data_IF_270760157225
#
_entry.id   IF_270760157225
#
_cell.length_a   1.000
_cell.length_b   1.000
_cell.length_c   1.000
_cell.angle_alpha   90.00
_cell.angle_beta   90.00
_cell.angle_gamma   90.00
#
_symmetry.space_group_name_H-M   'P 1'
#
loop_
_entity.id
_entity.type
_entity.pdbx_description
1 polymer ?
#
# COMPACT_ATOMS: atom_id res chain seq x y z
N UNK A 1 -7.36 -4.19 -1.33
CA UNK A 1 -6.65 -3.39 -1.81
C UNK A 1 -6.46 -3.37 -0.54
N UNK A 2 -4.69 -2.78 -0.65
CA UNK A 2 -3.77 -2.42 0.58
C UNK A 2 -3.45 -1.01 0.47
N UNK A 3 -4.12 -0.31 1.91
CA UNK A 3 -3.68 1.08 2.51
C UNK A 3 -2.76 1.34 3.35
N UNK A 4 -1.49 1.59 3.54
CA UNK A 4 -0.62 1.75 4.02
C UNK A 4 -0.45 2.88 5.04
N UNK A 5 -1.65 3.30 5.56
CA UNK A 5 -1.88 4.45 5.53
C UNK A 5 -2.75 4.64 6.83
N UNK A 6 -3.36 5.75 7.29
CA UNK A 6 -4.14 5.31 7.98
C UNK A 6 -5.66 6.18 7.95
N UNK A 7 -6.37 4.92 7.07
CA UNK A 7 -7.32 5.25 6.21
C UNK A 7 -8.78 4.57 6.84
N UNK A 8 -9.82 5.59 6.89
CA UNK A 8 -9.85 6.98 6.26
C UNK A 8 -9.56 8.09 7.35
N UNK A 9 -8.85 9.02 6.45
CA UNK A 9 -8.49 10.03 7.53
C UNK A 9 -8.04 11.61 6.39
N UNK A 10 -8.87 12.71 6.75
CA UNK A 10 -8.75 13.29 5.44
C UNK A 10 -7.86 14.09 4.81
N UNK A 11 -6.93 13.45 4.77
CA UNK A 11 -5.58 13.64 3.81
C UNK A 11 -5.83 13.12 2.54
N UNK A 12 -5.29 13.60 0.99
CA UNK A 12 -5.83 13.34 -0.06
C UNK A 12 -5.39 12.15 -0.64
N UNK A 13 -4.34 11.06 -0.41
CA UNK A 13 -4.22 9.39 -0.50
C UNK A 13 -5.40 9.24 -0.49
N UNK A 14 -6.15 9.53 1.05
CA UNK A 14 -7.48 8.38 1.56
C UNK A 14 -8.61 8.77 0.37
N UNK A 15 -8.69 10.00 0.02
CA UNK A 15 -9.91 10.61 -0.90
C UNK A 15 -9.67 9.85 -2.11
N UNK A 16 -8.29 9.38 -2.33
CA UNK A 16 -8.03 8.58 -4.18
C UNK A 16 -8.92 7.35 -3.66
N UNK A 17 -7.90 6.19 -2.64
CA UNK A 17 -8.15 5.39 -2.47
C UNK A 17 -9.76 5.15 -2.20
N UNK A 18 -10.22 6.00 -1.12
CA UNK A 18 -12.08 5.86 -1.68
C UNK A 18 -12.60 5.38 -2.86
N UNK A 19 -12.32 6.91 -3.50
CA UNK A 19 -13.08 6.64 -4.42
C UNK A 19 -13.04 5.33 -5.75
N UNK A 20 -11.17 5.15 -6.14
CA UNK A 20 -11.48 4.02 -6.72
C UNK A 20 -11.97 2.96 -5.99
N UNK A 21 -12.50 2.72 -4.73
CA UNK A 21 -13.06 1.31 -4.22
C UNK A 21 -14.34 1.94 -4.63
N UNK A 22 -15.17 3.37 -4.47
CA UNK A 22 -16.20 3.33 -4.54
C UNK A 22 -16.96 2.97 -6.34
N UNK A 23 -15.68 3.26 -6.96
CA UNK A 23 -15.95 3.27 -8.50
C UNK A 23 -16.00 1.36 -8.41
N UNK A 24 -15.09 0.48 -8.05
CA UNK A 24 -15.09 -1.06 -8.31
C UNK A 24 -15.83 -1.56 -7.28
N UNK A 25 -16.81 -0.92 -6.38
CA UNK A 25 -17.89 -1.78 -5.84
C UNK A 25 -19.18 -1.47 -7.12
N UNK A 26 -19.09 0.11 -7.40
CA UNK A 26 -20.26 0.39 -8.45
C UNK A 26 -20.07 -0.41 -9.34
N UNK A 27 -19.03 -1.10 -9.85
CA UNK A 27 -18.87 -2.19 -10.76
C UNK A 27 -19.06 -3.08 -10.96
N UNK A 28 -19.81 -3.56 -9.50
CA UNK A 28 -20.40 -5.09 -9.10
C UNK A 28 -19.05 -5.91 -8.21
N UNK A 29 -17.60 -5.21 -7.55
CA UNK A 29 -16.74 -6.04 -7.39
C UNK A 29 -16.95 -6.02 -5.97
N UNK A 30 -16.93 -7.34 -5.19
CA UNK A 30 -16.74 -7.20 -3.93
C UNK A 30 -14.72 -6.97 -3.53
N UNK A 31 -14.71 -6.03 -2.68
CA UNK A 31 -13.35 -5.68 -2.40
C UNK A 31 -13.39 -5.37 -0.42
N UNK A 32 -12.21 -5.74 -0.32
CA UNK A 32 -11.86 -5.61 1.11
C UNK A 32 -10.66 -4.42 1.47
N UNK A 33 -10.54 -3.45 2.08
CA UNK A 33 -9.28 -2.27 2.21
C UNK A 33 -8.46 -2.77 3.17
N UNK A 34 -6.96 -3.14 3.24
CA UNK A 34 -6.70 -3.76 4.16
C UNK A 34 -5.76 -2.71 5.03
N UNK A 35 -5.46 -1.97 6.09
CA UNK A 35 -4.75 -0.53 6.33
C UNK A 35 -4.60 -0.72 8.16
N UNK A 36 -3.38 0.62 8.32
CA UNK A 36 -3.31 0.53 9.59
C UNK A 36 -4.13 0.90 10.41
N UNK A 37 -4.31 0.69 11.38
CA UNK A 37 -5.14 0.49 12.80
C UNK A 37 -6.40 2.02 13.03
N UNK A 38 -5.14 2.84 12.85
CA UNK A 38 -5.94 4.44 13.11
C UNK A 38 -6.21 4.95 11.99
N UNK A 39 -7.50 5.67 11.77
CA UNK A 39 -8.29 6.06 10.88
C UNK A 39 -10.09 5.93 11.18
N UNK A 40 -10.70 6.56 10.15
CA UNK A 40 -12.18 6.19 10.21
C UNK A 40 -12.78 4.88 9.67
N UNK A 41 -13.85 4.46 9.42
CA UNK A 41 -14.33 3.70 8.68
C UNK A 41 -15.43 4.21 7.93
N UNK A 42 -15.33 4.00 6.80
CA UNK A 42 -16.44 4.70 5.73
C UNK A 42 -17.59 3.72 5.92
N UNK A 43 -18.67 4.48 5.53
CA UNK A 43 -20.20 3.77 5.31
C UNK A 43 -19.74 2.64 4.66
N UNK A 44 -20.47 1.62 3.93
CA UNK A 44 -20.82 0.61 3.08
C UNK A 44 -19.00 0.07 2.16
N UNK A 45 -17.91 0.40 3.11
CA UNK A 45 -16.69 -0.52 2.46
C UNK A 45 -16.18 -1.44 3.86
N UNK A 46 -15.96 -2.36 3.27
CA UNK A 46 -15.02 -3.29 4.41
C UNK A 46 -14.03 -3.26 4.69
N UNK A 47 -13.58 -2.62 5.72
CA UNK A 47 -12.41 -2.34 5.95
C UNK A 47 -11.74 -3.31 7.43
N UNK A 48 -10.18 -4.01 6.62
CA UNK A 48 -9.93 -4.96 7.88
C UNK A 48 -8.71 -4.06 8.44
N UNK A 49 -8.71 -3.53 9.59
CA UNK A 49 -7.58 -2.74 10.23
C UNK A 49 -6.65 -3.54 11.03
N UNK A 50 -5.33 -3.38 10.98
CA UNK A 50 -3.82 -4.18 11.76
C UNK A 50 -4.47 -3.94 13.42
N UNK A 51 -4.41 -5.04 14.19
CA UNK A 51 -4.27 -5.05 15.51
C UNK A 51 -3.60 -3.73 16.24
N UNK A 52 -3.77 -3.48 17.68
CA UNK A 52 -3.07 -2.68 18.27
C UNK A 52 -1.77 -3.46 18.74
N UNK A 53 -0.40 -2.32 18.59
CA UNK A 53 0.61 -3.09 19.08
C UNK A 53 0.09 -1.84 20.84
N UNK A 54 0.37 -3.31 21.44
CA UNK A 54 0.10 -2.77 23.14
C UNK A 54 0.93 -1.53 23.37
N UNK A 55 0.44 -0.77 24.52
CA UNK A 55 1.09 0.66 25.05
C UNK A 55 0.91 1.63 24.06
N UNK A 56 0.57 1.68 22.72
CA UNK A 56 0.51 2.88 22.08
C UNK A 56 -0.49 2.87 20.84
N UNK A 57 -1.62 3.79 21.18
CA UNK A 57 -2.73 3.60 20.64
C UNK A 57 -3.08 4.97 19.73
N UNK A 58 -1.69 6.21 20.23
CA UNK A 58 -1.91 7.36 19.37
C UNK A 58 -0.52 7.61 18.87
N UNK A 59 -0.58 7.90 17.27
CA UNK A 59 0.35 7.84 16.74
C UNK A 59 0.35 8.38 15.64
N UNK A 60 0.75 9.95 14.56
CA UNK A 60 1.05 10.21 13.85
C UNK A 60 2.24 9.44 13.14
N UNK A 61 1.41 9.12 11.49
CA UNK A 61 1.94 8.17 10.25
C UNK A 61 3.42 9.44 10.14
N UNK A 62 4.72 9.22 10.54
CA UNK A 62 5.62 9.86 10.69
C UNK A 62 7.04 8.86 9.93
N UNK A 63 7.86 8.86 9.30
CA UNK A 63 8.81 8.16 8.88
C UNK A 63 10.02 7.68 10.24
N UNK A 64 9.60 6.92 11.15
CA UNK A 64 10.23 6.72 11.84
C UNK A 64 10.64 4.64 11.62
N UNK A 65 11.34 3.95 12.61
CA UNK A 65 11.62 2.59 12.57
C UNK A 65 10.61 2.10 12.51
N UNK A 66 9.19 2.51 13.46
CA UNK A 66 8.14 2.28 14.01
C UNK A 66 6.75 1.85 12.78
N UNK A 67 7.08 2.16 11.85
CA UNK A 67 6.56 2.15 10.17
C UNK A 67 6.77 0.83 10.17
N UNK A 68 7.72 0.41 10.41
CA UNK A 68 8.50 -1.47 10.04
C UNK A 68 7.23 -2.04 10.81
N UNK A 69 7.30 -2.03 11.82
CA UNK A 69 6.32 -2.74 12.86
C UNK A 69 4.73 -3.23 12.47
N UNK A 70 4.27 -1.45 12.11
CA UNK A 70 2.89 -1.28 11.44
C UNK A 70 3.13 -1.78 10.00
N UNK A 71 3.82 -2.05 8.94
CA UNK A 71 4.05 -2.60 7.97
C UNK A 71 4.05 -4.04 7.93
N UNK A 72 4.79 -4.88 9.03
CA UNK A 72 5.03 -6.55 9.51
C UNK A 72 3.12 -6.76 9.89
N UNK A 73 2.51 -5.90 10.77
CA UNK A 73 1.19 -6.37 10.81
C UNK A 73 0.18 -5.96 9.89
N UNK A 74 0.37 -5.12 9.11
CA UNK A 74 -0.33 -4.59 7.76
C UNK A 74 -0.14 -6.21 7.18
N UNK A 75 1.00 -6.49 6.96
CA UNK A 75 1.38 -7.93 6.16
C UNK A 75 0.44 -9.33 6.65
N UNK A 76 0.58 -9.16 7.81
CA UNK A 76 -0.11 -10.15 8.67
C UNK A 76 -1.73 -10.24 8.26
N UNK A 77 -2.49 -8.75 8.51
CA UNK A 77 -4.09 -8.20 8.30
C UNK A 77 -3.95 -9.09 6.60
N UNK A 78 -3.28 -8.54 5.24
CA UNK A 78 -3.33 -9.27 4.09
C UNK A 78 -2.95 -9.91 4.20
N UNK A 79 -2.27 -11.04 4.40
CA UNK A 79 -2.40 -12.50 3.98
C UNK A 79 -3.13 -13.15 4.80
N UNK A 80 -3.55 -13.08 6.12
CA UNK A 80 -4.99 -13.33 6.57
C UNK A 80 -6.39 -13.35 5.74
N UNK A 81 -6.44 -12.25 5.53
CA UNK A 81 -7.81 -12.12 4.36
C UNK A 81 -7.60 -12.44 3.06
N UNK A 82 -6.11 -12.04 2.58
CA UNK A 82 -6.37 -13.07 1.39
C UNK A 82 -6.27 -14.36 1.53
N UNK A 83 -5.90 -15.35 2.14
CA UNK A 83 -6.08 -17.08 2.82
C UNK A 83 -7.65 -16.75 2.88
N UNK A 84 -8.19 -16.51 3.49
CA UNK A 84 -9.99 -16.20 4.01
C UNK A 84 -10.54 -15.97 2.63
N UNK A 85 -10.64 -14.96 2.27
CA UNK A 85 -11.54 -14.49 0.87
C UNK A 85 -10.94 -14.85 -0.48
N UNK A 86 -9.73 -15.32 -0.76
CA UNK A 86 -8.98 -15.90 -2.05
C UNK A 86 -8.98 -14.64 -3.34
N UNK A 87 -8.93 -13.19 -3.10
CA UNK A 87 -9.01 -12.35 -4.47
C UNK A 87 -8.14 -12.95 -5.33
N UNK A 88 -8.81 -12.33 -6.39
CA UNK A 88 -8.79 -12.46 -7.81
C UNK A 88 -7.25 -11.70 -8.06
N UNK A 89 -7.48 -10.48 -7.67
CA UNK A 89 -6.37 -9.45 -7.48
C UNK A 89 -6.29 -8.57 -6.35
N UNK A 90 -4.81 -8.47 -5.77
CA UNK A 90 -3.91 -7.28 -4.88
C UNK A 90 -4.04 -6.35 -5.24
N UNK A 91 -4.59 -5.52 -4.94
CA UNK A 91 -4.61 -3.79 -5.49
C UNK A 91 -3.69 -3.26 -4.35
N UNK A 92 -2.54 -2.81 -4.69
CA UNK A 92 -1.70 -1.97 -3.56
C UNK A 92 -1.34 -0.61 -3.91
N UNK A 93 -1.48 0.25 -2.75
CA UNK A 93 -0.89 1.60 -2.48
C UNK A 93 0.13 2.08 -2.11
N UNK A 94 0.89 3.25 -2.88
CA UNK A 94 2.42 3.14 -2.32
C UNK A 94 3.18 2.30 -2.47
N UNK A 95 4.52 2.27 -2.06
CA UNK A 95 5.57 1.70 -1.87
C UNK A 95 5.38 0.69 -0.99
N UNK A 96 5.07 0.77 0.43
CA UNK A 96 4.96 0.18 1.51
C UNK A 96 4.06 -1.04 0.82
N UNK A 97 2.63 -0.63 0.67
CA UNK A 97 1.79 -1.85 -0.14
C UNK A 97 2.01 -2.38 -1.24
N UNK A 98 3.11 -1.71 -1.77
CA UNK A 98 3.44 -2.73 -3.05
C UNK A 98 4.89 -3.83 -2.58
N UNK A 99 5.36 -3.23 -1.62
CA UNK A 99 5.98 -4.18 -0.86
C UNK A 99 5.07 -5.61 -0.57
N UNK A 100 4.24 -5.19 0.50
CA UNK A 100 3.53 -6.21 0.95
C UNK A 100 2.80 -6.76 0.22
N UNK A 101 1.75 -6.07 -0.80
CA UNK A 101 1.19 -7.14 -1.85
C UNK A 101 1.84 -7.73 -2.49
N UNK A 102 3.05 -7.20 -3.20
CA UNK A 102 4.23 -8.32 -3.57
C UNK A 102 4.72 -9.65 -2.81
N UNK A 103 5.26 -9.43 -1.67
CA UNK A 103 5.49 -10.49 -0.74
C UNK A 103 4.00 -11.59 -0.46
N UNK A 104 2.42 -11.13 -0.41
CA UNK A 104 1.20 -11.76 -0.10
C UNK A 104 1.04 -12.58 -2.07
N UNK A 105 1.45 -11.80 -2.70
CA UNK A 105 0.83 -12.12 -4.28
C UNK A 105 1.75 -13.36 -4.39
N UNK A 106 3.03 -12.97 -4.64
CA UNK A 106 4.09 -14.68 -4.23
C UNK A 106 4.06 -15.64 -3.56
N UNK A 107 3.39 -15.45 -2.36
CA UNK A 107 2.99 -16.23 -1.48
C UNK A 107 1.84 -17.20 -1.82
N UNK A 108 0.47 -16.85 -2.20
CA UNK A 108 -0.54 -16.99 -2.89
C UNK A 108 -1.00 -17.41 -4.48
N UNK A 109 0.05 -16.85 -5.01
CA UNK A 109 -0.05 -16.89 -6.31
C UNK A 109 -1.09 -16.03 -7.17
N UNK A 110 -1.37 -14.98 -6.74
CA UNK A 110 -2.44 -13.55 -6.89
C UNK A 110 -1.67 -12.32 -7.71
N UNK A 111 -2.58 -12.03 -8.92
CA UNK A 111 -2.15 -11.13 -9.51
C UNK A 111 -1.75 -9.79 -8.69
N UNK A 112 -1.10 -8.96 -8.58
CA UNK A 112 -0.44 -7.79 -7.91
C UNK A 112 -1.07 -6.47 -8.99
N UNK A 113 -1.61 -5.31 -9.19
CA UNK A 113 -1.90 -4.42 -9.66
C UNK A 113 -1.32 -3.46 -8.29
N UNK A 114 -0.19 -2.55 -8.80
CA UNK A 114 0.18 -1.11 -7.91
C UNK A 114 0.19 -0.07 -8.40
N UNK A 115 -0.77 0.76 -7.69
CA UNK A 115 -1.17 2.32 -8.34
C UNK A 115 -0.14 3.05 -7.04
N UNK A 116 0.84 3.99 -8.00
CA UNK A 116 1.62 4.69 -7.71
C UNK A 116 1.72 6.01 -7.43
N UNK A 117 0.85 6.19 -6.18
CA UNK A 117 0.88 7.68 -5.76
C UNK A 117 2.09 8.54 -4.89
N UNK A 118 2.77 9.14 -6.33
CA UNK A 118 4.05 9.85 -6.47
C UNK A 118 5.16 9.11 -6.62
N UNK A 119 5.92 9.49 -7.80
CA UNK A 119 7.06 9.37 -7.63
C UNK A 119 7.94 8.34 -6.70
N UNK A 120 8.79 7.77 -5.89
CA UNK A 120 9.86 7.66 -5.32
C UNK A 120 11.12 8.40 -5.92
N UNK A 121 11.27 8.50 -7.11
CA UNK A 121 12.20 9.17 -8.04
C UNK A 121 12.08 10.82 -7.47
N UNK A 122 10.83 11.25 -7.36
CA UNK A 122 9.86 12.42 -7.25
C UNK A 122 10.42 13.04 -5.61
N UNK A 123 10.11 11.93 -4.85
CA UNK A 123 10.07 12.53 -3.40
C UNK A 123 11.76 11.90 -2.82
N UNK A 124 12.78 10.97 -3.50
CA UNK A 124 13.97 11.30 -3.06
C UNK A 124 14.69 12.42 -3.67
N UNK A 125 14.30 12.99 -4.73
CA UNK A 125 14.52 14.37 -5.16
C UNK A 125 14.44 15.82 -4.40
N UNK A 126 13.35 15.89 -3.91
CA UNK A 126 12.41 16.89 -3.29
C UNK A 126 12.96 17.16 -1.75
N UNK A 127 13.02 15.54 -1.27
CA UNK A 127 13.26 15.50 -0.25
C UNK A 127 15.07 15.80 0.46
N UNK A 128 16.04 15.98 -0.64
CA UNK A 128 17.30 15.76 -1.02
C UNK A 128 18.31 14.72 -0.32
N UNK A 129 17.60 13.19 -0.21
CA UNK A 129 18.12 12.36 0.31
C UNK A 129 19.28 11.89 -0.96
N UNK A 130 18.86 12.05 -2.22
CA UNK A 130 20.41 11.60 -3.34
C UNK A 130 20.54 12.69 -3.90
N UNK A 131 21.55 13.48 -4.42
CA UNK A 131 22.21 13.83 -5.28
C UNK A 131 22.04 13.30 -6.75
N UNK A 132 21.91 13.94 -7.57
CA UNK A 132 21.61 13.59 -8.81
C UNK A 132 23.13 12.83 -9.68
N UNK A 133 24.63 13.05 -8.97
CA UNK A 133 25.63 12.41 -9.08
C UNK A 133 26.12 11.30 -8.44
N UNK A 134 24.97 10.73 -7.54
CA UNK A 134 24.98 9.23 -7.23
C UNK A 134 25.55 8.20 -7.31
N UNK A 135 26.56 7.53 -8.09
CA UNK A 135 26.37 6.08 -8.83
C UNK A 135 25.70 4.92 -8.87
N UNK A 136 24.72 5.30 -7.58
CA UNK A 136 23.37 4.38 -7.48
C UNK A 136 22.65 4.59 -8.17
N UNK A 137 22.15 5.94 -8.75
CA UNK A 137 21.21 6.21 -9.47
C UNK A 137 20.73 5.43 -10.44
N UNK A 138 21.80 4.58 -11.41
CA UNK A 138 21.62 4.06 -12.40
C UNK A 138 21.22 2.74 -12.68
N UNK A 139 21.71 2.17 -11.42
CA UNK A 139 21.43 0.75 -10.76
C UNK A 139 19.69 0.71 -10.51
N UNK A 140 19.44 1.63 -9.76
CA UNK A 140 18.11 2.14 -8.93
C UNK A 140 16.89 2.45 -10.30
N UNK A 141 17.48 3.07 -11.17
CA UNK A 141 16.30 3.68 -12.76
C UNK A 141 16.57 1.87 -13.13
N UNK A 142 17.88 1.37 -13.58
CA UNK A 142 17.25 0.04 -14.23
C UNK A 142 16.10 -0.88 -12.93
N UNK A 143 16.54 -0.63 -11.84
CA UNK A 143 15.56 -1.94 -11.04
C UNK A 143 14.00 -1.67 -11.14
N UNK A 144 13.54 0.31 -11.51
CA UNK A 144 12.65 0.72 -11.64
C UNK A 144 11.91 0.52 -12.82
N UNK A 145 12.53 0.48 -14.40
CA UNK A 145 12.41 0.07 -15.41
C UNK A 145 12.21 -1.10 -15.53
N UNK A 146 12.67 -2.38 -14.68
CA UNK A 146 12.50 -3.56 -14.59
C UNK A 146 11.38 -4.18 -14.17
N UNK A 147 10.64 -3.61 -12.95
CA UNK A 147 9.66 -3.75 -12.19
C UNK A 147 8.49 -2.75 -13.34
N UNK A 148 8.56 -1.74 -14.04
CA UNK A 148 7.67 -1.23 -14.95
C UNK A 148 7.62 -2.22 -15.91
N UNK A 149 8.19 -2.99 -16.38
CA UNK A 149 8.34 -3.91 -17.77
C UNK A 149 7.24 -4.86 -16.83
N UNK A 150 7.45 -5.50 -15.90
CA UNK A 150 7.18 -6.81 -15.64
C UNK A 150 5.69 -6.66 -14.87
N UNK A 151 5.29 -5.57 -14.61
CA UNK A 151 3.76 -5.50 -14.25
C UNK A 151 2.96 -4.99 -15.44
N UNK A 152 1.96 -5.91 -15.57
CA UNK A 152 0.93 -5.97 -16.45
C UNK A 152 -0.08 -5.18 -16.72
N UNK A 153 -0.45 -4.81 -15.35
CA UNK A 153 -0.63 -3.04 -15.24
C UNK A 153 -0.24 -1.86 -14.27
N UNK A 154 -0.11 -0.63 -15.15
CA UNK A 154 0.15 0.04 -13.70
C UNK A 154 -0.98 1.49 -14.16
N UNK A 155 -1.68 2.00 -12.81
CA UNK A 155 -2.85 2.53 -12.72
C UNK A 155 -2.12 4.09 -12.09
#
# INVERSE_FOLDING_TARGET
>A
MIAPTSFFSDYGCSVRILEEARVLQRLGHDLVVCTYRNGQDVPGLQIRRTPSIPFREHYEVGSSLHKIGFDFLLFWTVLRSALRRRPDVIHAHMHEGALIGLAVSRLLGIPLVFDLQGSLTGEMLDHRFLHKDSAFYRPLRRLERAINQRSSLIL
#
